data_IF_234342312724
#
_entry.id   IF_234342312724
#
_cell.length_a   1.000
_cell.length_b   1.000
_cell.length_c   1.000
_cell.angle_alpha   90.00
_cell.angle_beta   90.00
_cell.angle_gamma   90.00
#
_symmetry.space_group_name_H-M   'P 1'
#
loop_
_entity.id
_entity.type
_entity.pdbx_description
1 polymer ?
#
# COMPACT_ATOMS: atom_id res chain seq x y z
N UNK A 1 21.03 -10.18 -73.25
CA UNK A 1 22.07 -8.66 -72.97
C UNK A 1 22.45 -8.50 -71.97
N UNK A 2 23.26 -8.84 -71.34
CA UNK A 2 23.84 -8.30 -70.00
C UNK A 2 23.95 -6.63 -69.67
N UNK A 3 22.96 -6.36 -68.51
CA UNK A 3 23.47 -5.41 -67.64
C UNK A 3 23.08 -5.59 -66.50
N UNK A 4 23.70 -6.39 -65.61
CA UNK A 4 25.29 -5.52 -64.55
C UNK A 4 24.52 -4.75 -64.15
N UNK A 5 24.18 -4.73 -62.78
CA UNK A 5 24.22 -4.19 -61.74
C UNK A 5 25.53 -3.43 -61.10
N UNK A 6 25.82 -2.76 -61.34
CA UNK A 6 27.13 -2.12 -60.74
C UNK A 6 26.22 -0.89 -59.76
N UNK A 7 26.52 -1.12 -58.45
CA UNK A 7 26.92 0.02 -57.51
C UNK A 7 27.76 0.82 -57.30
N UNK A 8 27.15 2.37 -56.70
CA UNK A 8 28.06 3.08 -56.53
C UNK A 8 27.25 4.38 -55.61
N UNK A 9 27.50 4.71 -55.19
CA UNK A 9 28.92 5.37 -54.39
C UNK A 9 28.34 5.28 -52.82
N UNK A 10 29.69 4.89 -51.84
CA UNK A 10 30.00 5.03 -50.73
C UNK A 10 30.51 6.91 -50.85
N UNK A 11 28.96 7.55 -50.23
CA UNK A 11 29.48 8.42 -49.27
C UNK A 11 29.68 8.83 -48.23
N UNK A 12 30.60 8.59 -47.54
CA UNK A 12 30.99 8.82 -46.04
C UNK A 12 30.62 10.21 -45.84
N UNK A 13 30.48 10.78 -45.04
CA UNK A 13 30.29 11.77 -44.27
C UNK A 13 30.74 11.58 -42.72
N UNK A 14 32.44 12.06 -42.96
CA UNK A 14 33.30 12.69 -42.19
C UNK A 14 32.76 12.93 -40.80
N UNK A 15 33.24 11.87 -40.03
CA UNK A 15 33.16 12.05 -38.38
C UNK A 15 33.72 13.50 -37.74
N UNK A 16 32.73 14.71 -37.57
CA UNK A 16 32.70 15.57 -37.02
C UNK A 16 33.11 15.18 -35.55
N UNK A 17 33.63 14.57 -34.79
CA UNK A 17 34.21 15.13 -33.14
C UNK A 17 34.02 16.61 -32.88
N UNK A 18 32.97 16.88 -32.24
CA UNK A 18 33.31 17.85 -31.31
C UNK A 18 33.24 17.61 -30.62
N UNK A 19 34.84 17.91 -30.17
CA UNK A 19 35.40 18.09 -28.83
C UNK A 19 34.94 19.54 -28.25
N UNK A 20 33.97 18.97 -27.55
CA UNK A 20 33.58 19.84 -25.80
C UNK A 20 34.36 19.96 -24.89
N UNK A 21 35.43 20.95 -25.57
CA UNK A 21 36.18 21.30 -24.03
C UNK A 21 36.02 22.03 -23.13
N UNK A 22 34.87 21.38 -22.04
CA UNK A 22 34.81 21.84 -20.85
C UNK A 22 35.81 22.11 -20.20
N UNK A 23 36.06 23.14 -20.30
CA UNK A 23 37.07 23.97 -19.27
C UNK A 23 36.44 23.89 -17.82
N UNK A 24 37.00 23.08 -17.32
CA UNK A 24 36.93 22.75 -15.64
C UNK A 24 37.69 23.64 -14.72
N UNK A 25 37.28 25.17 -14.70
CA UNK A 25 37.41 25.95 -13.39
C UNK A 25 37.14 25.39 -11.94
N UNK A 26 38.65 25.04 -11.57
CA UNK A 26 38.56 24.95 -9.95
C UNK A 26 38.33 25.65 -8.98
N UNK A 27 36.92 25.79 -9.01
CA UNK A 27 36.82 26.77 -7.08
C UNK A 27 36.98 25.72 -6.12
N UNK A 28 38.22 25.68 -5.20
CA UNK A 28 38.15 25.19 -4.05
C UNK A 28 36.99 25.87 -3.23
N UNK A 29 36.28 24.97 -2.58
CA UNK A 29 35.58 25.10 -1.56
C UNK A 29 35.68 24.26 -0.51
N UNK A 30 35.97 24.45 0.74
CA UNK A 30 37.14 23.68 1.42
C UNK A 30 35.66 22.77 2.04
N UNK A 31 36.05 21.32 2.71
CA UNK A 31 35.25 19.93 3.01
C UNK A 31 34.84 20.52 4.89
N UNK A 32 33.87 20.21 5.30
CA UNK A 32 32.94 20.11 6.00
C UNK A 32 33.90 19.17 7.04
N UNK A 33 34.38 19.58 8.65
CA UNK A 33 35.04 18.78 9.44
C UNK A 33 33.93 17.55 10.15
N UNK A 34 34.62 16.87 10.47
CA UNK A 34 34.26 15.81 11.41
C UNK A 34 33.04 15.74 12.61
N UNK A 35 32.77 14.85 13.27
CA UNK A 35 32.17 14.62 14.30
C UNK A 35 32.11 15.46 15.47
N UNK A 36 31.50 15.81 15.57
CA UNK A 36 31.04 16.46 17.36
C UNK A 36 29.95 15.86 17.82
N UNK A 37 29.81 14.40 18.55
CA UNK A 37 29.32 14.10 19.14
C UNK A 37 28.74 14.82 20.73
N UNK A 38 27.66 15.56 20.48
CA UNK A 38 27.26 16.73 22.10
C UNK A 38 26.15 15.86 23.09
N UNK A 39 26.85 15.21 24.04
CA UNK A 39 26.36 14.31 25.11
C UNK A 39 24.58 15.31 25.51
N UNK A 40 23.80 14.91 26.39
CA UNK A 40 22.83 16.17 26.49
C UNK A 40 22.56 16.88 27.42
N UNK A 41 24.13 17.17 28.33
CA UNK A 41 24.24 18.00 29.35
C UNK A 41 25.44 18.70 29.48
N UNK A 42 25.64 19.49 28.82
CA UNK A 42 26.46 20.51 29.14
C UNK A 42 26.60 21.74 29.27
N UNK A 43 26.64 22.29 30.41
CA UNK A 43 26.28 23.40 30.89
C UNK A 43 26.12 25.01 30.11
N UNK A 44 24.81 25.36 29.80
CA UNK A 44 24.81 26.84 29.02
C UNK A 44 25.77 27.89 30.19
N UNK A 45 26.79 28.88 29.79
CA UNK A 45 26.83 29.89 30.02
C UNK A 45 26.96 30.94 29.41
N UNK A 46 26.30 32.39 30.33
CA UNK A 46 25.31 32.96 29.78
C UNK A 46 26.04 34.07 28.88
N UNK A 47 25.46 34.69 27.96
CA UNK A 47 26.03 36.41 26.86
C UNK A 47 24.64 36.72 26.82
N UNK A 48 24.58 38.13 26.13
CA UNK A 48 23.50 39.05 26.48
C UNK A 48 23.03 39.33 24.80
N UNK A 49 22.14 39.98 24.51
CA UNK A 49 21.58 40.01 23.01
C UNK A 49 21.95 40.91 21.75
N UNK A 50 21.79 41.13 20.76
CA UNK A 50 21.57 42.28 20.05
C UNK A 50 20.02 42.75 19.73
N UNK A 51 19.31 43.67 19.69
CA UNK A 51 18.11 43.99 19.45
C UNK A 51 17.41 44.29 18.44
N UNK A 52 16.40 43.80 18.38
CA UNK A 52 15.26 43.97 16.67
C UNK A 52 15.20 45.15 15.97
N UNK A 53 14.73 44.57 14.90
CA UNK A 53 13.57 45.88 14.43
C UNK A 53 12.40 44.73 14.32
N UNK A 54 10.87 45.52 14.46
CA UNK A 54 9.69 45.34 14.66
C UNK A 54 8.94 44.75 13.11
N UNK A 55 8.24 43.87 13.36
CA UNK A 55 6.53 44.30 12.76
C UNK A 55 5.64 42.71 13.31
N UNK A 56 4.94 42.94 14.00
CA UNK A 56 3.82 42.30 14.30
C UNK A 56 3.11 40.56 13.78
N UNK A 57 3.54 39.89 15.15
CA UNK A 57 2.68 38.68 14.90
C UNK A 57 1.67 38.75 15.85
N UNK A 58 0.39 38.04 15.10
CA UNK A 58 -0.99 38.13 16.01
C UNK A 58 -0.49 37.34 17.47
N UNK A 59 -1.38 37.81 18.42
CA UNK A 59 -1.46 37.55 19.56
C UNK A 59 -1.23 35.99 19.79
N UNK A 60 -0.37 35.56 20.59
CA UNK A 60 -0.69 34.20 20.76
C UNK A 60 -1.23 33.96 22.22
N UNK A 61 -2.19 33.23 21.80
CA UNK A 61 -3.19 33.06 22.87
C UNK A 61 -2.71 32.15 24.21
N UNK A 62 -2.98 32.90 25.60
CA UNK A 62 -2.26 32.06 27.07
C UNK A 62 -2.79 30.76 26.92
N UNK A 63 -1.59 29.92 27.64
CA UNK A 63 -1.98 28.66 27.70
C UNK A 63 -3.66 28.13 28.65
N UNK A 64 -4.31 28.98 29.44
CA UNK A 64 -4.81 29.23 29.97
C UNK A 64 -6.59 28.83 29.28
N UNK A 65 -6.42 28.85 27.84
CA UNK A 65 -8.25 28.68 27.61
C UNK A 65 -8.24 27.71 26.42
N UNK A 66 -7.13 26.84 26.28
CA UNK A 66 -7.97 25.42 25.64
C UNK A 66 -9.21 24.63 27.02
N UNK A 67 -10.22 25.32 26.21
CA UNK A 67 -11.15 23.90 27.12
C UNK A 67 -10.77 23.08 25.99
N UNK A 68 -10.78 21.58 26.95
CA UNK A 68 -10.56 20.37 26.13
C UNK A 68 -12.01 20.55 25.15
N UNK A 69 -11.52 20.51 23.60
CA UNK A 69 -12.44 20.41 22.85
C UNK A 69 -13.26 18.73 23.20
N UNK A 70 -14.59 19.02 22.97
CA UNK A 70 -15.05 17.59 22.90
C UNK A 70 -14.46 16.58 21.72
N UNK A 71 -14.07 14.73 22.31
CA UNK A 71 -13.70 14.42 21.20
C UNK A 71 -14.61 14.27 20.12
N UNK A 72 -13.88 14.33 18.70
CA UNK A 72 -14.53 14.23 18.05
C UNK A 72 -15.63 13.06 17.31
N UNK A 73 -17.12 13.07 16.94
CA UNK A 73 -17.74 12.12 17.23
C UNK A 73 -17.65 11.54 15.40
N UNK A 74 -17.99 10.14 15.19
CA UNK A 74 -18.03 9.90 13.54
C UNK A 74 -18.80 9.14 13.51
N UNK A 75 -19.77 9.32 12.65
CA UNK A 75 -21.57 8.62 12.21
C UNK A 75 -21.06 7.59 11.16
N UNK A 76 -19.46 7.07 10.73
CA UNK A 76 -18.97 6.35 9.75
C UNK A 76 -19.77 4.68 10.33
N UNK A 77 -20.80 4.35 9.68
CA UNK A 77 -21.08 2.65 10.26
C UNK A 77 -20.14 1.29 9.93
N UNK A 78 -18.76 1.70 9.96
CA UNK A 78 -17.55 0.89 10.04
C UNK A 78 -16.63 1.13 11.05
N UNK A 79 -16.33 -0.25 11.40
CA UNK A 79 -15.16 -0.34 12.59
C UNK A 79 -13.58 0.24 11.60
N UNK A 80 -13.14 1.21 12.13
CA UNK A 80 -11.60 1.85 11.76
C UNK A 80 -10.94 0.97 12.28
N UNK A 81 -10.33 0.44 10.87
CA UNK A 81 -8.66 -0.36 10.73
C UNK A 81 -7.83 0.70 10.25
N UNK A 82 -6.42 0.27 10.30
CA UNK A 82 -5.48 0.29 10.08
C UNK A 82 -5.04 0.63 8.34
N UNK A 83 -5.54 -0.72 7.92
CA UNK A 83 -5.69 -1.53 6.60
C UNK A 83 -6.91 -1.79 6.61
N UNK A 84 -7.93 -1.73 5.61
CA UNK A 84 -9.07 -2.76 5.25
C UNK A 84 -9.07 -3.93 4.65
N UNK A 85 -7.78 -3.96 3.82
CA UNK A 85 -7.41 -5.05 2.62
C UNK A 85 -6.66 -5.75 3.21
N UNK A 86 -5.62 -5.52 4.25
CA UNK A 86 -4.55 -6.47 4.74
C UNK A 86 -4.36 -6.68 5.44
N UNK A 87 -5.69 -6.62 6.79
CA UNK A 87 -5.79 -6.91 8.48
C UNK A 87 -7.23 -8.02 8.08
N UNK A 88 -6.77 -9.34 8.52
CA UNK A 88 -8.04 -10.19 8.59
C UNK A 88 -8.45 -10.18 10.18
N UNK A 89 -10.06 -9.67 10.40
CA UNK A 89 -10.69 -9.19 11.71
C UNK A 89 -10.67 -10.56 12.02
N UNK A 90 -11.03 -11.70 11.93
CA UNK A 90 -10.75 -13.24 12.41
C UNK A 90 -9.26 -13.51 13.20
N UNK A 91 -8.41 -12.79 12.96
CA UNK A 91 -6.91 -13.42 13.54
C UNK A 91 -6.44 -12.21 14.21
N UNK A 92 -6.78 -12.70 15.78
CA UNK A 92 -6.09 -11.81 17.06
C UNK A 92 -5.05 -11.78 16.86
N UNK A 93 -3.67 -10.87 17.05
CA UNK A 93 -3.10 -10.71 17.92
C UNK A 93 -2.53 -11.54 19.05
N UNK A 94 -1.55 -11.85 19.02
CA UNK A 94 -0.84 -12.35 20.17
C UNK A 94 -0.76 -11.46 21.99
N UNK A 95 -0.28 -10.07 21.38
CA UNK A 95 0.35 -8.93 21.40
C UNK A 95 0.81 -7.88 20.79
N UNK A 96 1.60 -7.02 21.23
CA UNK A 96 2.49 -6.38 20.58
C UNK A 96 3.60 -6.10 20.74
N UNK A 97 4.23 -5.67 19.62
CA UNK A 97 5.80 -5.45 20.06
C UNK A 97 5.97 -4.46 21.09
N UNK A 98 5.35 -3.17 21.55
CA UNK A 98 5.48 -2.46 22.31
C UNK A 98 4.26 -2.44 23.05
N UNK A 99 3.74 -1.87 24.34
CA UNK A 99 2.16 -1.53 25.19
C UNK A 99 1.35 -0.47 24.29
N UNK A 100 0.50 -1.12 24.16
CA UNK A 100 -1.01 -0.07 23.24
C UNK A 100 -0.73 1.11 24.03
N UNK A 101 0.00 2.16 24.40
CA UNK A 101 -0.45 3.53 25.25
C UNK A 101 -1.20 4.68 24.77
N UNK A 102 -1.41 4.63 23.07
CA UNK A 102 -1.84 5.56 22.68
C UNK A 102 -2.49 5.08 21.40
N UNK A 103 -4.02 5.53 21.38
CA UNK A 103 -4.77 5.60 19.86
C UNK A 103 -4.42 5.92 18.46
N UNK A 104 -4.41 5.67 17.35
CA UNK A 104 -4.02 6.24 16.25
C UNK A 104 -4.39 7.46 16.00
N UNK A 105 -5.79 7.68 16.42
CA UNK A 105 -6.14 9.03 16.66
C UNK A 105 -5.34 10.16 17.13
N UNK A 106 -4.97 9.79 18.23
CA UNK A 106 -4.78 11.49 19.40
C UNK A 106 -5.27 10.83 21.01
N UNK A 107 -5.10 11.21 21.52
CA UNK A 107 -5.41 11.28 22.80
C UNK A 107 -6.99 12.54 23.00
N UNK A 108 -7.53 11.79 23.08
CA UNK A 108 -9.18 12.61 23.77
C UNK A 108 -9.83 13.05 22.19
N UNK A 109 -9.38 13.09 20.97
CA UNK A 109 -9.16 13.01 19.63
C UNK A 109 -10.82 12.77 18.78
N UNK A 110 -10.46 11.17 19.43
CA UNK A 110 -11.76 10.37 18.53
C UNK A 110 -12.32 10.00 19.69
N UNK A 111 -14.05 9.68 20.19
CA UNK A 111 -15.07 9.36 20.98
C UNK A 111 -14.56 7.77 21.03
N UNK A 112 -14.58 6.87 19.55
CA UNK A 112 -14.41 5.53 19.65
C UNK A 112 -13.61 5.07 20.35
N UNK A 113 -13.57 3.83 21.24
CA UNK A 113 -12.27 3.55 21.96
C UNK A 113 -11.16 2.68 21.12
N UNK A 114 -10.06 2.82 21.11
CA UNK A 114 -9.24 2.06 20.15
C UNK A 114 -8.39 0.30 20.84
N UNK A 115 -8.71 -0.35 20.54
CA UNK A 115 -8.93 -1.85 21.28
C UNK A 115 -7.27 -2.25 21.20
N UNK A 116 -6.20 -1.56 20.32
CA UNK A 116 -4.74 -1.79 19.34
C UNK A 116 -4.96 -2.07 17.99
N UNK A 117 -6.59 -2.87 17.34
CA UNK A 117 -6.02 -3.06 16.21
C UNK A 117 -7.56 -2.12 15.66
N UNK A 118 -8.60 -1.95 16.36
CA UNK A 118 -10.15 -1.66 15.69
C UNK A 118 -10.19 -0.39 16.62
N UNK A 119 -10.85 0.77 16.12
CA UNK A 119 -11.53 1.16 16.66
C UNK A 119 -13.04 0.75 16.09
N UNK A 120 -14.10 -0.01 17.69
CA UNK A 120 -15.17 -0.60 16.83
C UNK A 120 -16.64 0.43 16.67
N UNK A 121 -17.26 0.24 15.65
CA UNK A 121 -18.99 1.10 15.48
C UNK A 121 -19.28 1.19 16.04
N UNK A 122 -20.32 2.21 16.45
CA UNK A 122 -21.45 2.20 17.40
C UNK A 122 -22.50 1.31 16.76
N UNK A 123 -23.05 0.23 17.79
CA UNK A 123 -24.01 -0.46 17.77
C UNK A 123 -25.35 0.30 17.75
N UNK A 124 -26.20 -0.92 16.79
CA UNK A 124 -26.14 -0.64 15.50
C UNK A 124 -26.21 0.14 14.53
N UNK A 125 -25.67 -0.04 13.63
CA UNK A 125 -25.47 0.81 12.35
C UNK A 125 -26.70 0.21 11.74
N UNK A 126 -27.72 0.99 11.28
CA UNK A 126 -28.68 -0.23 10.17
C UNK A 126 -28.33 -0.19 9.16
N UNK A 127 -27.95 -1.21 8.91
CA UNK A 127 -27.60 -1.85 7.66
C UNK A 127 -28.16 -1.34 6.26
N UNK A 128 -29.75 -0.86 6.30
CA UNK A 128 -30.47 -0.79 5.39
C UNK A 128 -30.29 0.47 5.09
N UNK A 129 -29.80 1.49 5.62
CA UNK A 129 -29.62 3.13 5.33
C UNK A 129 -28.53 3.15 4.41
N UNK A 130 -27.30 2.41 4.94
CA UNK A 130 -26.50 2.61 3.72
C UNK A 130 -25.95 2.32 2.39
N UNK A 131 -26.56 1.11 1.85
CA UNK A 131 -27.00 0.86 0.86
C UNK A 131 -27.86 1.46 -0.03
N UNK A 132 -28.95 2.21 0.49
CA UNK A 132 -29.76 3.00 0.24
C UNK A 132 -28.90 4.26 -0.06
N UNK A 133 -28.02 4.82 0.89
CA UNK A 133 -27.66 6.04 0.46
C UNK A 133 -26.47 5.92 -0.27
N UNK A 134 -25.64 4.76 -0.74
CA UNK A 134 -24.69 4.56 -1.69
C UNK A 134 -25.37 4.16 -3.26
N UNK A 135 -26.71 3.98 -3.43
CA UNK A 135 -27.30 3.83 -4.40
C UNK A 135 -27.81 5.10 -4.75
N UNK A 136 -28.39 6.22 -3.87
CA UNK A 136 -28.77 7.42 -4.32
C UNK A 136 -27.62 8.46 -4.23
N UNK A 137 -26.24 8.40 -4.24
CA UNK A 137 -25.32 8.74 -4.86
C UNK A 137 -24.65 8.40 -6.08
N UNK A 138 -24.83 7.20 -6.29
CA UNK A 138 -24.22 6.67 -7.43
C UNK A 138 -25.32 6.98 -8.82
N UNK A 139 -26.67 7.11 -8.43
CA UNK A 139 -27.08 7.06 -9.36
C UNK A 139 -27.50 5.75 -10.67
N UNK A 140 -28.30 6.33 -11.34
CA UNK A 140 -27.94 5.32 -12.24
C UNK A 140 -26.76 4.92 -12.90
N UNK A 141 -26.83 3.07 -13.48
CA UNK A 141 -25.54 3.02 -13.96
C UNK A 141 -24.84 3.65 -14.88
N UNK A 142 -23.26 4.27 -15.48
CA UNK A 142 -23.33 4.84 -16.42
C UNK A 142 -23.17 4.02 -17.70
N UNK A 143 -23.83 4.88 -18.98
CA UNK A 143 -23.53 3.94 -20.11
C UNK A 143 -22.20 3.27 -20.27
N UNK A 144 -22.11 2.10 -21.62
CA UNK A 144 -20.87 2.09 -21.72
C UNK A 144 -19.60 3.39 -22.23
N UNK A 145 -20.92 3.91 -22.94
CA UNK A 145 -19.72 5.05 -23.60
C UNK A 145 -19.41 6.80 -22.76
N UNK A 146 -20.15 6.54 -21.48
CA UNK A 146 -19.83 7.19 -20.56
C UNK A 146 -18.69 7.18 -19.75
N UNK A 147 -18.30 5.56 -19.47
CA UNK A 147 -17.22 4.68 -18.74
C UNK A 147 -16.35 5.04 -19.90
N UNK A 148 -16.26 4.76 -20.83
CA UNK A 148 -15.08 4.85 -22.11
C UNK A 148 -14.47 6.09 -21.94
N UNK A 149 -15.51 7.24 -22.24
CA UNK A 149 -14.86 8.42 -22.20
C UNK A 149 -14.11 9.06 -20.34
N UNK A 150 -14.55 8.48 -19.42
CA UNK A 150 -14.46 8.40 -18.13
C UNK A 150 -12.95 7.77 -18.09
N UNK A 151 -12.50 6.58 -18.66
CA UNK A 151 -11.80 5.88 -18.67
C UNK A 151 -10.87 6.56 -19.83
N UNK A 152 -10.66 7.07 -20.91
CA UNK A 152 -9.73 7.55 -21.54
C UNK A 152 -9.40 9.26 -20.84
N UNK A 153 -10.04 9.83 -20.31
CA UNK A 153 -9.67 10.89 -19.59
C UNK A 153 -8.55 10.90 -18.28
N UNK A 154 -8.65 9.55 -17.57
CA UNK A 154 -7.72 9.68 -16.20
C UNK A 154 -7.16 8.33 -16.21
N UNK A 155 -7.28 7.56 -17.52
CA UNK A 155 -6.29 6.26 -17.29
C UNK A 155 -5.11 6.22 -17.33
N UNK A 156 -4.47 7.52 -18.26
CA UNK A 156 -3.44 7.68 -18.54
C UNK A 156 -2.19 8.66 -17.43
N UNK A 157 -1.25 8.04 -17.00
CA UNK A 157 -0.12 8.19 -15.96
C UNK A 157 0.11 9.89 -16.24
N UNK A 158 0.47 10.65 -16.78
CA UNK A 158 -0.07 12.44 -16.59
C UNK A 158 -1.24 12.72 -16.07
N UNK A 159 -1.87 12.03 -15.76
CA UNK A 159 -3.19 12.67 -14.76
C UNK A 159 -2.42 13.14 -13.26
N UNK A 160 -2.66 14.21 -13.26
CA UNK A 160 -2.44 14.30 -11.72
C UNK A 160 -3.07 13.69 -10.98
N UNK A 161 -3.82 13.06 -10.68
CA UNK A 161 -5.21 12.98 -9.86
C UNK A 161 -4.85 11.16 -9.79
N UNK A 162 -3.49 10.60 -9.83
CA UNK A 162 -3.10 9.57 -9.07
C UNK A 162 -2.94 9.13 -7.94
N UNK A 163 -3.21 8.37 -6.95
CA UNK A 163 -3.11 7.56 -5.74
C UNK A 163 -2.33 6.23 -5.81
N UNK A 164 -1.37 6.39 -4.89
CA UNK A 164 -0.81 5.05 -4.87
C UNK A 164 -0.81 4.42 -3.77
N UNK A 165 -1.52 3.08 -4.04
CA UNK A 165 -1.94 2.08 -3.30
C UNK A 165 -0.89 0.99 -2.49
N UNK A 166 0.06 1.71 -1.75
CA UNK A 166 1.05 0.57 -1.17
C UNK A 166 0.92 -0.40 -0.35
N UNK A 167 2.31 -1.31 0.14
CA UNK A 167 1.92 -2.49 0.98
C UNK A 167 0.86 -2.70 2.27
N UNK A 168 0.63 -1.81 2.53
CA UNK A 168 -0.31 -1.32 3.68
C UNK A 168 -2.28 -1.95 2.92
N UNK A 169 -1.79 -1.57 1.56
CA UNK A 169 -3.52 -2.16 1.24
C UNK A 169 -4.67 -0.63 1.03
N UNK A 170 -5.93 -1.31 1.44
CA UNK A 170 -6.98 0.09 1.49
C UNK A 170 -6.56 0.78 2.60
N UNK A 171 -5.85 1.73 3.14
CA UNK A 171 -5.95 1.94 4.67
C UNK A 171 -6.82 3.15 4.86
N UNK A 172 -7.08 3.32 5.94
CA UNK A 172 -7.98 4.66 6.96
C UNK A 172 -8.21 5.83 5.83
N UNK A 173 -7.05 6.47 5.97
CA UNK A 173 -6.74 7.87 5.88
C UNK A 173 -6.58 7.77 3.90
N UNK A 174 -6.81 7.00 3.49
CA UNK A 174 -6.37 6.59 1.91
C UNK A 174 -8.07 7.01 1.52
N UNK A 175 -8.97 6.69 2.42
CA UNK A 175 -10.63 7.45 2.15
C UNK A 175 -10.75 9.01 2.17
N UNK A 176 -9.73 9.66 3.05
CA UNK A 176 -9.88 11.22 2.79
C UNK A 176 -9.03 11.46 1.59
N UNK A 177 -8.41 11.14 1.50
CA UNK A 177 -7.53 11.01 0.14
C UNK A 177 -8.29 11.20 -1.19
N UNK A 178 -8.41 10.13 -1.10
CA UNK A 178 -9.93 9.69 -2.45
C UNK A 178 -10.85 10.66 -2.31
N UNK A 179 -11.56 10.75 -1.51
CA UNK A 179 -12.53 12.00 -1.26
C UNK A 179 -11.69 13.07 -1.62
N UNK A 180 -10.86 13.60 -1.23
CA UNK A 180 -9.98 15.02 -1.39
C UNK A 180 -9.90 15.39 -3.06
N UNK A 181 -9.82 14.17 -3.45
CA UNK A 181 -9.46 14.07 -5.01
C UNK A 181 -11.28 14.60 -6.07
N UNK A 182 -11.77 13.45 -5.42
CA UNK A 182 -13.29 13.76 -6.08
C UNK A 182 -13.79 15.07 -5.78
N UNK A 183 -13.41 16.40 -5.13
CA UNK A 183 -13.64 18.08 -4.96
C UNK A 183 -13.12 18.65 -6.63
N UNK A 184 -13.05 17.59 -7.33
CA UNK A 184 -12.06 17.97 -8.44
C UNK A 184 -11.99 17.21 -9.27
N UNK A 185 -12.27 16.01 -9.39
CA UNK A 185 -12.48 15.23 -10.43
C UNK A 185 -13.89 14.14 -10.09
N UNK A 186 -14.22 13.63 -11.19
CA UNK A 186 -15.29 12.52 -11.19
C UNK A 186 -14.84 11.20 -10.73
N UNK A 187 -13.64 10.63 -11.34
CA UNK A 187 -12.39 9.58 -10.93
C UNK A 187 -11.43 9.62 -10.49
N UNK A 188 -10.71 9.12 -9.48
CA UNK A 188 -9.31 8.97 -9.13
C UNK A 188 -8.78 7.85 -9.85
N UNK A 189 -7.84 7.90 -10.93
CA UNK A 189 -6.87 6.53 -10.48
C UNK A 189 -5.83 6.41 -9.66
N UNK A 190 -5.78 4.89 -9.64
CA UNK A 190 -5.00 4.12 -8.17
C UNK A 190 -3.98 3.10 -8.51
N UNK A 191 -2.66 3.01 -8.66
CA UNK A 191 -2.06 2.14 -8.32
C UNK A 191 -1.54 1.98 -7.49
N UNK A 192 -2.23 0.18 -7.67
CA UNK A 192 -1.81 -0.33 -6.46
C UNK A 192 -0.89 -1.28 -6.69
N UNK A 193 0.55 -1.37 -5.41
CA UNK A 193 1.66 -1.64 -5.55
C UNK A 193 1.47 -2.92 -4.14
N UNK A 194 2.47 -3.77 -4.44
CA UNK A 194 3.39 -4.68 -3.19
C UNK A 194 2.07 -5.56 -3.23
N UNK A 195 2.09 -6.69 -2.15
CA UNK A 195 0.99 -7.53 -1.56
C UNK A 195 -0.14 -7.26 -1.74
N UNK A 196 -0.70 -6.10 -1.50
CA UNK A 196 -2.18 -6.19 -2.06
C UNK A 196 -2.68 -6.46 -3.29
N UNK A 197 -1.89 -6.71 -4.57
CA UNK A 197 -1.89 -6.81 -5.84
C UNK A 197 -2.30 -8.48 -5.95
N UNK A 198 -1.87 -9.05 -4.69
CA UNK A 198 -2.23 -10.29 -4.77
C UNK A 198 -3.47 -10.66 -4.88
N UNK A 199 -4.42 -9.76 -4.37
CA UNK A 199 -5.69 -10.03 -4.08
C UNK A 199 -6.71 -8.74 -4.81
N UNK A 200 -6.36 -8.40 -6.06
CA UNK A 200 -7.30 -7.40 -6.44
C UNK A 200 -8.57 -6.71 -6.44
N UNK A 201 -9.35 -8.38 -5.73
CA UNK A 201 -10.50 -8.16 -5.62
C UNK A 201 -11.30 -7.83 -4.46
N UNK A 202 -10.51 -7.95 -3.44
CA UNK A 202 -10.45 -7.46 -2.27
C UNK A 202 -9.95 -6.55 -1.87
N UNK A 203 -9.14 -5.87 -2.87
CA UNK A 203 -8.51 -4.16 -2.87
C UNK A 203 -10.27 -3.17 -3.72
N UNK A 204 -10.94 -4.08 -4.39
CA UNK A 204 -12.05 -3.34 -5.01
C UNK A 204 -13.17 -3.31 -4.30
N UNK A 205 -13.16 -4.75 -3.69
CA UNK A 205 -14.28 -4.77 -2.59
C UNK A 205 -14.19 -3.41 -1.35
N UNK A 206 -13.23 -3.24 -0.62
CA UNK A 206 -13.13 -2.31 0.28
C UNK A 206 -12.72 -0.95 -0.15
N UNK A 207 -12.27 -0.71 -1.73
CA UNK A 207 -12.61 0.46 -2.00
C UNK A 207 -14.19 1.12 -2.36
N UNK A 208 -14.91 -0.15 -2.99
CA UNK A 208 -15.86 0.17 -3.05
C UNK A 208 -16.65 0.86 -1.86
N UNK A 209 -16.81 0.06 -1.51
CA UNK A 209 -17.32 -0.55 0.42
C UNK A 209 -17.41 0.62 1.15
N UNK A 210 -15.87 1.23 1.32
CA UNK A 210 -15.65 2.33 2.23
C UNK A 210 -15.47 3.68 2.07
N UNK A 211 -15.53 3.46 0.68
CA UNK A 211 -15.66 5.13 -0.03
C UNK A 211 -17.51 5.70 -0.76
N UNK A 212 -18.07 4.46 -0.97
CA UNK A 212 -19.33 4.24 -1.76
C UNK A 212 -19.34 4.54 -3.20
N UNK A 213 -18.46 4.80 -3.57
CA UNK A 213 -17.52 4.53 -4.77
C UNK A 213 -18.06 3.32 -5.64
N UNK A 214 -17.37 3.75 -7.59
CA UNK A 214 -17.68 2.71 -8.19
C UNK A 214 -16.40 2.22 -8.89
N UNK A 215 -15.74 0.89 -8.90
CA UNK A 215 -14.76 0.90 -9.96
C UNK A 215 -15.12 0.31 -11.23
N UNK A 216 -14.82 1.97 -12.15
CA UNK A 216 -15.43 1.78 -13.51
C UNK A 216 -14.23 0.92 -14.51
N UNK A 217 -12.68 0.91 -13.98
CA UNK A 217 -11.84 0.18 -14.78
C UNK A 217 -10.77 -0.80 -14.19
N UNK A 218 -10.60 -1.62 -14.59
CA UNK A 218 -9.87 -2.83 -13.58
C UNK A 218 -8.79 -3.03 -14.62
N UNK A 219 -7.25 -2.69 -14.90
CA UNK A 219 -6.63 -3.42 -15.88
C UNK A 219 -5.00 -4.17 -14.75
N UNK A 220 -4.68 -4.87 -14.52
CA UNK A 220 -3.64 -5.36 -14.04
C UNK A 220 -3.87 -4.75 -12.46
N UNK A 221 -3.02 -3.94 -12.35
CA UNK A 221 -2.65 -3.13 -11.01
C UNK A 221 -3.42 -1.67 -10.84
N UNK A 222 -3.94 -0.78 -11.78
CA UNK A 222 -4.69 0.10 -12.20
C UNK A 222 -5.92 0.24 -12.18
N UNK A 223 -6.40 1.16 -11.29
CA UNK A 223 -7.97 0.78 -10.67
C UNK A 223 -8.45 2.64 -11.72
N UNK A 224 -9.27 2.42 -11.91
CA UNK A 224 -10.04 4.15 -11.72
C UNK A 224 -11.77 4.03 -10.93
N UNK A 225 -11.51 4.76 -10.15
CA UNK A 225 -12.83 4.45 -8.72
C UNK A 225 -13.52 5.71 -8.83
N UNK A 226 -14.81 5.77 -9.54
CA UNK A 226 -15.71 6.79 -9.16
C UNK A 226 -16.53 7.25 -8.49
N UNK A 227 -16.71 8.40 -8.29
CA UNK A 227 -17.74 8.71 -7.33
C UNK A 227 -18.95 8.79 -7.10
N UNK A 228 -19.65 8.74 -8.43
CA UNK A 228 -21.14 8.83 -8.04
C UNK A 228 -21.51 9.90 -8.81
N UNK A 229 -22.54 9.96 -9.40
CA UNK A 229 -23.44 11.05 -10.22
C UNK A 229 -23.63 11.98 -9.37
N UNK A 230 -24.09 11.96 -8.30
CA UNK A 230 -24.59 12.58 -7.14
C UNK A 230 -24.02 13.01 -5.95
N UNK A 231 -22.49 13.29 -6.76
CA UNK A 231 -21.01 13.19 -4.99
C UNK A 231 -21.16 14.58 -4.94
N UNK A 232 -21.87 14.90 -3.67
CA UNK A 232 -21.84 16.23 -3.47
C UNK A 232 -20.59 16.42 -2.21
N UNK A 233 -19.55 17.02 -2.91
CA UNK A 233 -18.51 17.69 -1.56
C UNK A 233 -18.60 18.09 -0.37
N UNK A 234 -19.71 18.82 -0.26
CA UNK A 234 -20.14 19.08 1.06
C UNK A 234 -20.96 18.00 2.08
N UNK A 235 -21.47 17.12 1.89
CA UNK A 235 -22.12 16.31 2.37
C UNK A 235 -21.08 14.72 2.55
N UNK A 236 -20.13 14.67 2.00
CA UNK A 236 -19.23 13.70 1.83
C UNK A 236 -18.84 13.39 3.46
N UNK A 237 -18.74 11.82 3.96
CA UNK A 237 -18.44 11.43 5.44
C UNK A 237 -17.36 11.98 5.75
N UNK A 238 -16.87 12.63 6.98
CA UNK A 238 -15.95 13.09 7.49
C UNK A 238 -15.07 11.76 8.25
N UNK A 239 -13.80 11.74 7.51
CA UNK A 239 -12.79 10.18 8.16
C UNK A 239 -12.11 10.87 9.16
N UNK A 240 -11.79 10.56 10.21
CA UNK A 240 -10.93 10.47 11.38
C UNK A 240 -10.19 10.56 11.25
N UNK A 241 -8.89 11.59 10.82
CA UNK A 241 -7.27 10.82 9.75
C UNK A 241 -6.81 10.46 11.05
N UNK A 242 -6.14 8.95 10.93
CA UNK A 242 -5.15 8.81 11.72
C UNK A 242 -3.76 9.19 12.13
N UNK A 243 -3.58 9.45 12.83
CA UNK A 243 -2.05 10.60 13.00
C UNK A 243 -0.81 9.42 13.22
N UNK A 244 -0.98 8.47 13.79
CA UNK A 244 0.06 7.46 13.50
C UNK A 244 -0.25 6.13 12.77
N UNK A 245 0.47 5.67 13.03
CA UNK A 245 0.34 3.62 12.36
C UNK A 245 0.38 3.60 13.61
N UNK A 246 -0.54 2.17 13.71
CA UNK A 246 -0.63 1.55 14.96
C UNK A 246 0.46 0.51 15.36
N UNK A 247 0.48 -0.24 16.28
CA UNK A 247 1.84 -0.61 16.78
C UNK A 247 1.94 -1.70 16.12
N UNK A 248 2.77 -2.53 15.74
CA UNK A 248 3.16 -3.72 15.02
C UNK A 248 2.39 -4.76 16.12
N UNK A 249 1.42 -5.75 15.45
CA UNK A 249 0.81 -7.10 15.98
C UNK A 249 1.77 -7.80 16.26
N UNK A 250 2.05 -8.43 17.07
CA UNK A 250 2.70 -10.31 17.14
C UNK A 250 1.90 -11.06 16.89
N UNK A 251 1.70 -11.97 15.28
CA UNK A 251 1.14 -13.00 15.25
C UNK A 251 1.97 -13.92 15.48
N UNK A 252 1.02 -15.69 15.43
CA UNK A 252 1.93 -16.80 15.45
C UNK A 252 2.65 -17.04 14.58
N UNK A 253 3.95 -18.08 14.80
CA UNK A 253 4.65 -18.34 13.83
C UNK A 253 4.36 -18.78 12.26
N UNK A 254 4.06 -17.74 11.18
CA UNK A 254 3.68 -18.41 9.81
C UNK A 254 4.06 -19.95 9.19
N UNK A 255 5.55 -20.25 9.93
CA UNK A 255 5.95 -21.36 9.52
C UNK A 255 5.88 -22.90 10.36
N UNK A 256 5.39 -23.73 10.63
CA UNK A 256 5.35 -24.63 12.24
C UNK A 256 6.59 -25.13 11.89
N UNK A 257 7.21 -25.99 12.69
CA UNK A 257 8.25 -26.72 12.54
C UNK A 257 8.08 -28.17 11.74
N UNK A 258 6.60 -28.77 12.37
CA UNK A 258 6.46 -29.46 11.37
C UNK A 258 4.79 -29.57 11.01
N UNK A 259 5.19 -29.47 9.41
CA UNK A 259 3.67 -29.29 8.84
C UNK A 259 2.30 -29.83 9.30
N UNK A 260 0.89 -29.40 8.98
CA UNK A 260 -0.04 -30.25 9.46
C UNK A 260 -0.33 -31.13 8.83
N UNK A 261 -0.56 -32.40 9.32
CA UNK A 261 -0.98 -33.58 8.93
C UNK A 261 -0.24 -34.62 8.47
N UNK A 262 1.72 -33.97 8.68
CA UNK A 262 3.33 -34.73 8.15
C UNK A 262 4.08 -34.96 8.93
N UNK A 263 4.98 -36.01 9.60
CA UNK A 263 5.47 -36.24 10.42
C UNK A 263 6.47 -35.02 9.89
N UNK A 264 7.94 -35.20 10.95
CA UNK A 264 8.84 -33.85 11.29
C UNK A 264 10.02 -34.54 9.38
N UNK A 265 9.95 -35.70 9.41
CA UNK A 265 10.91 -36.55 7.78
C UNK A 265 10.29 -36.00 7.10
N UNK A 266 8.91 -36.05 6.82
CA UNK A 266 8.32 -35.76 5.81
C UNK A 266 8.26 -33.90 5.00
N UNK A 267 8.16 -33.31 6.53
CA UNK A 267 8.23 -32.09 6.33
C UNK A 267 9.64 -31.44 6.09
N UNK A 268 10.65 -32.09 6.47
CA UNK A 268 11.97 -32.26 6.15
C UNK A 268 12.04 -32.74 4.97
N UNK A 269 11.81 -33.54 3.90
CA UNK A 269 11.91 -33.99 2.85
C UNK A 269 11.07 -33.15 1.63
N UNK A 270 9.95 -32.47 1.94
CA UNK A 270 9.33 -31.30 1.07
C UNK A 270 10.22 -30.49 0.88
N UNK A 271 10.78 -29.61 1.95
CA UNK A 271 11.52 -28.58 2.13
C UNK A 271 12.60 -28.73 1.37
N UNK A 272 13.39 -29.89 1.64
CA UNK A 272 14.56 -29.86 0.56
C UNK A 272 14.35 -30.14 -0.70
N UNK A 273 13.26 -30.91 -0.80
CA UNK A 273 13.01 -31.53 -2.69
C UNK A 273 12.13 -29.51 -3.10
N UNK A 274 11.88 -29.10 -2.32
CA UNK A 274 10.97 -27.54 -2.73
C UNK A 274 12.44 -26.75 -3.10
N UNK A 275 13.49 -26.52 -2.43
CA UNK A 275 14.60 -25.79 -2.01
C UNK A 275 15.08 -26.40 -3.46
N UNK A 276 15.08 -27.65 -3.64
CA UNK A 276 16.37 -27.81 -5.36
C UNK A 276 15.67 -28.04 -6.22
N UNK A 277 13.60 -28.12 -6.49
CA UNK A 277 13.33 -27.82 -7.53
C UNK A 277 13.55 -26.39 -8.32
N UNK A 278 13.23 -26.26 -9.30
CA UNK A 278 13.26 -25.01 -10.14
C UNK A 278 12.05 -23.82 -9.66
N UNK A 279 12.18 -22.55 -10.07
CA UNK A 279 11.66 -21.73 -8.82
C UNK A 279 10.77 -21.71 -10.24
N UNK A 280 8.88 -21.29 -9.60
CA UNK A 280 7.95 -21.57 -10.83
C UNK A 280 7.92 -19.87 -11.25
N UNK A 281 8.12 -19.13 -10.21
CA UNK A 281 8.35 -17.95 -10.90
C UNK A 281 9.55 -16.79 -9.90
N UNK A 282 10.09 -15.80 -10.62
CA UNK A 282 10.86 -15.08 -9.92
C UNK A 282 9.73 -13.41 -10.16
N UNK A 283 9.55 -13.19 -8.52
CA UNK A 283 8.86 -11.89 -7.92
C UNK A 283 10.08 -10.78 -7.82
N UNK A 284 9.38 -9.68 -8.54
CA UNK A 284 10.66 -8.31 -8.68
C UNK A 284 10.30 -7.32 -7.83
N UNK A 285 10.50 -6.30 -7.82
CA UNK A 285 10.72 -4.90 -7.24
C UNK A 285 9.68 -3.61 -7.39
N UNK A 286 8.86 -4.23 -8.54
CA UNK A 286 8.12 -3.53 -9.25
C UNK A 286 6.45 -3.28 -8.45
N UNK A 287 6.47 -4.66 -7.62
CA UNK A 287 5.17 -5.17 -6.76
C UNK A 287 3.79 -4.97 -7.21
N UNK A 288 3.87 -5.76 -8.82
CA UNK A 288 2.84 -6.40 -8.90
C UNK A 288 2.67 -7.60 -9.14
N UNK A 289 1.95 -8.67 -7.87
CA UNK A 289 2.07 -9.62 -8.03
C UNK A 289 0.94 -10.40 -8.87
N UNK A 290 -0.09 -10.17 -9.58
CA UNK A 290 -1.54 -9.86 -10.05
C UNK A 290 -1.48 -11.62 -10.13
N UNK A 291 -0.53 -12.07 -11.10
CA UNK A 291 -0.93 -13.32 -11.45
C UNK A 291 0.05 -14.28 -11.03
N UNK A 292 0.51 -14.33 -9.57
CA UNK A 292 1.03 -15.33 -8.79
C UNK A 292 0.06 -16.19 -7.94
N UNK A 293 -0.87 -15.89 -7.79
CA UNK A 293 -1.81 -16.81 -7.71
C UNK A 293 -2.28 -17.84 -8.45
N UNK A 294 -2.89 -17.41 -9.32
CA UNK A 294 -3.25 -18.11 -10.91
C UNK A 294 -1.77 -19.40 -10.89
N UNK A 295 -0.68 -18.53 -11.17
CA UNK A 295 0.46 -19.43 -11.78
C UNK A 295 0.42 -20.93 -9.65
N UNK A 296 0.49 -20.42 -9.10
CA UNK A 296 0.45 -20.94 -7.92
C UNK A 296 -0.78 -22.20 -7.75
N UNK A 297 -1.85 -22.11 -8.38
CA UNK A 297 -2.83 -22.68 -8.54
C UNK A 297 -2.47 -23.87 -9.73
N UNK A 298 -2.50 -22.96 -10.69
CA UNK A 298 -2.10 -24.51 -11.84
C UNK A 298 -0.65 -24.92 -11.56
N UNK A 299 0.39 -24.30 -10.79
CA UNK A 299 1.29 -25.49 -10.45
C UNK A 299 1.00 -26.80 -9.54
N UNK A 300 -0.03 -26.25 -8.55
CA UNK A 300 -0.38 -27.34 -7.93
C UNK A 300 -1.43 -28.80 -8.09
N UNK A 301 -1.47 -28.51 -9.45
CA UNK A 301 -2.30 -29.43 -10.16
C UNK A 301 -1.53 -30.64 -10.71
N UNK A 302 0.34 -30.41 -10.91
CA UNK A 302 0.82 -31.11 -11.24
C UNK A 302 1.81 -31.11 -10.18
N UNK A 303 2.27 -30.37 -9.47
CA UNK A 303 3.36 -30.29 -8.55
C UNK A 303 2.40 -30.76 -6.78
N UNK A 304 3.55 -31.26 -5.75
CA UNK A 304 2.84 -31.40 -4.77
C UNK A 304 3.52 -29.77 -4.16
N UNK A 305 4.97 -29.15 -4.15
CA UNK A 305 5.21 -28.13 -3.97
C UNK A 305 6.35 -27.56 -5.01
N UNK A 306 5.79 -25.89 -4.51
CA UNK A 306 6.37 -25.10 -5.24
C UNK A 306 7.40 -23.45 -4.39
N UNK A 307 8.25 -23.79 -5.02
CA UNK A 307 8.87 -22.17 -5.11
C UNK A 307 9.00 -20.80 -5.70
N UNK A 308 8.98 -20.09 -5.02
CA UNK A 308 8.61 -18.46 -5.46
C UNK A 308 10.24 -18.03 -5.16
N UNK A 309 10.48 -17.92 -6.28
CA UNK A 309 11.77 -16.67 -5.81
C UNK A 309 11.24 -15.63 -5.68
N UNK A 310 11.47 -15.36 -4.57
CA UNK A 310 11.69 -13.87 -4.42
C UNK A 310 13.15 -12.75 -3.41
N UNK A 311 14.30 -13.02 -4.13
CA UNK A 311 15.66 -12.48 -3.69
C UNK A 311 15.23 -11.06 -3.77
N UNK A 312 14.23 -10.38 -4.61
CA UNK A 312 14.47 -9.14 -4.94
C UNK A 312 13.24 -8.39 -4.34
N UNK A 313 12.57 -8.77 -3.93
CA UNK A 313 11.67 -8.44 -2.72
C UNK A 313 11.30 -8.22 -1.72
N UNK A 314 10.83 -6.93 -1.01
CA UNK A 314 11.49 -6.33 0.42
C UNK A 314 11.01 -8.06 1.26
N UNK A 315 12.17 -8.11 2.11
CA UNK A 315 12.12 -9.10 3.03
C UNK A 315 10.62 -8.94 3.96
N UNK A 316 10.21 -7.91 4.24
CA UNK A 316 8.79 -7.64 4.95
C UNK A 316 7.52 -8.32 4.33
N UNK A 317 7.62 -8.26 3.52
CA UNK A 317 6.36 -8.74 2.11
C UNK A 317 6.73 -10.01 1.67
N UNK A 318 7.93 -10.41 1.50
CA UNK A 318 7.96 -12.02 1.44
C UNK A 318 7.32 -12.74 2.36
N UNK A 319 7.11 -12.60 3.81
CA UNK A 319 6.52 -13.54 4.80
C UNK A 319 4.96 -13.04 4.83
N UNK A 320 4.47 -11.81 3.97
CA UNK A 320 2.97 -11.37 3.65
C UNK A 320 2.66 -12.02 2.60
N UNK A 321 3.19 -12.20 1.47
CA UNK A 321 3.17 -12.57 0.39
C UNK A 321 2.68 -14.38 0.66
N UNK A 322 3.12 -14.82 1.77
CA UNK A 322 3.42 -16.26 2.19
C UNK A 322 1.86 -16.39 2.93
N UNK A 323 1.40 -15.22 3.58
CA UNK A 323 0.19 -15.23 4.31
C UNK A 323 -0.80 -15.96 3.52
N UNK A 324 -0.76 -14.11 2.42
CA UNK A 324 -2.58 -14.15 1.49
C UNK A 324 -2.18 -15.57 0.96
N UNK A 325 -1.11 -15.74 0.32
CA UNK A 325 -1.21 -17.29 -0.58
C UNK A 325 -1.52 -18.36 -0.03
N UNK A 326 -1.58 -18.74 1.35
CA UNK A 326 -2.01 -20.07 2.14
C UNK A 326 -3.58 -19.35 2.33
N UNK A 327 -3.55 -18.75 2.26
CA UNK A 327 -5.59 -17.89 2.59
C UNK A 327 -5.94 -18.24 0.91
N UNK A 328 -5.89 -17.49 0.02
CA UNK A 328 -6.00 -17.52 -1.42
C UNK A 328 -6.02 -19.00 -2.22
N UNK A 329 -4.72 -19.82 -1.83
CA UNK A 329 -4.65 -20.49 -2.61
C UNK A 329 -4.62 -21.53 -1.09
N UNK A 330 -5.45 -23.20 -1.46
CA UNK A 330 -5.06 -23.41 0.73
C UNK A 330 -4.04 -24.75 0.43
N UNK A 331 -2.72 -23.84 0.71
CA UNK A 331 -1.26 -24.02 0.66
C UNK A 331 -0.79 -24.09 2.04
N UNK A 332 0.46 -24.56 2.19
CA UNK A 332 0.81 -24.68 3.51
C UNK A 332 2.74 -23.94 3.32
N UNK A 333 2.64 -22.77 3.71
CA UNK A 333 4.27 -22.37 3.40
C UNK A 333 4.85 -23.45 4.36
N UNK A 334 5.99 -23.55 3.80
CA UNK A 334 7.13 -24.62 4.44
C UNK A 334 8.28 -23.99 4.93
N UNK A 335 8.62 -22.83 4.34
CA UNK A 335 10.06 -22.42 4.40
C UNK A 335 10.29 -20.69 3.64
N UNK A 336 10.48 -19.92 4.53
CA UNK A 336 10.92 -18.63 4.06
C UNK A 336 12.17 -18.37 4.40
N UNK A 337 13.14 -18.58 3.53
CA UNK A 337 14.65 -18.33 3.46
C UNK A 337 15.50 -17.78 2.17
N UNK A 338 16.34 -17.19 2.48
CA UNK A 338 17.29 -16.57 1.61
C UNK A 338 16.51 -15.80 0.28
N UNK A 339 15.18 -15.02 0.26
CA UNK A 339 14.57 -14.50 -0.17
C UNK A 339 13.61 -16.29 -0.94
N UNK A 340 14.01 -16.64 -0.75
CA UNK A 340 12.81 -18.07 -1.23
C UNK A 340 11.64 -18.52 -0.39
N UNK A 341 10.54 -18.84 -1.28
CA UNK A 341 9.49 -19.12 -0.17
C UNK A 341 8.95 -20.57 -0.84
N UNK A 342 8.66 -21.64 0.33
CA UNK A 342 8.46 -23.11 -0.28
C UNK A 342 7.19 -23.16 0.09
N UNK A 343 6.37 -23.50 -0.87
CA UNK A 343 4.35 -23.89 -0.59
C UNK A 343 4.19 -25.20 -1.16
N UNK A 344 3.76 -25.94 0.27
CA UNK A 344 3.14 -27.02 0.39
C UNK A 344 1.75 -27.36 -0.40
N UNK A 345 0.57 -28.02 -1.19
CA UNK A 345 -0.23 -27.98 -1.07
C UNK A 345 -1.15 -28.04 -0.52
N UNK A 346 -0.54 -28.89 0.77
CA UNK A 346 -1.22 -29.93 1.52
C UNK A 346 -1.82 -31.63 0.98
N UNK A 347 -2.25 -32.03 1.94
CA UNK A 347 -3.01 -33.46 1.68
C UNK A 347 -3.67 -33.35 0.76
N UNK A 348 -4.01 -34.34 -0.04
CA UNK A 348 -5.09 -34.02 -1.30
C UNK A 348 -6.41 -34.89 -0.33
N UNK A 349 -7.19 -33.90 0.64
CA UNK A 349 -8.81 -34.79 0.88
C UNK A 349 -9.38 -35.74 -0.24
N UNK A 350 -8.84 -36.80 0.39
CA UNK A 350 -9.62 -38.41 -0.54
C UNK A 350 -10.90 -38.12 -0.39
#
# INVERSE_FOLDING_TARGET
MLRRLLPWPHHAPQTLTLTLTLTRSKSQSPSPPRDSYDPPFSPISPKSPPAKPTNSLPKTLSPNQIKPSAPFHSDLPFDFRYSYSESDPSVRPIGFREPPRFSPFGPGRLDRKWDGVVAPAPEPAPVVGSADRRSSVLGEPLTEEEIEELIERYRHSDCSRQINLGKDGVTHNMLDDIHNHWKRAEAVRIKCLGVPTLDMDNVCFHLEDKTGGKIIYRRINILLLYRGRYYDPKQRPVVPLMLWKPLAPIYPRLVPNVAEGLSFEETKELRNSGLNSPPLMKLTRNGVYVNVVDKVRDAFKTSEVVRLDCAHVYASDCKKIGVKLRDLVPCIPLLFKDGQIILWRGKRRI
#
